data_IF_969387100899
#
_entry.id   IF_969387100899
#
_cell.length_a   1.000
_cell.length_b   1.000
_cell.length_c   1.000
_cell.angle_alpha   90.00
_cell.angle_beta   90.00
_cell.angle_gamma   90.00
#
_symmetry.space_group_name_H-M   'P 1'
#
loop_
_entity.id
_entity.type
_entity.pdbx_description
1 polymer ?
#
# COMPACT_ATOMS: atom_id res chain seq x y z
N UNK A 1 20.15 -14.59 -6.33
CA UNK A 1 18.25 -14.18 -5.14
C UNK A 1 17.19 -14.78 -5.66
N UNK A 2 16.65 -15.71 -4.37
CA UNK A 2 15.31 -16.00 -4.62
C UNK A 2 14.53 -15.31 -5.08
N UNK A 3 13.53 -15.11 -5.96
CA UNK A 3 12.48 -14.85 -5.91
C UNK A 3 11.41 -15.29 -5.58
N UNK A 4 10.26 -14.65 -4.68
CA UNK A 4 9.00 -15.11 -3.86
C UNK A 4 8.04 -14.48 -5.04
N UNK A 5 6.58 -15.13 -4.92
CA UNK A 5 5.92 -14.77 -5.35
C UNK A 5 4.05 -14.81 -3.95
N UNK A 6 3.89 -13.68 -4.11
CA UNK A 6 2.67 -13.72 -3.32
C UNK A 6 1.10 -13.13 -3.89
N UNK A 7 0.31 -13.62 -3.19
CA UNK A 7 -1.17 -13.11 -3.82
C UNK A 7 -2.13 -12.34 -3.15
N UNK A 8 -2.70 -11.45 -2.88
CA UNK A 8 -3.17 -10.21 -2.45
C UNK A 8 -4.76 -10.56 -2.82
N UNK A 9 -5.44 -10.40 -2.17
CA UNK A 9 -7.06 -10.15 -2.60
C UNK A 9 -7.85 -8.84 -1.68
N UNK A 10 -9.13 -8.21 -2.20
CA UNK A 10 -9.66 -7.43 -1.35
C UNK A 10 -10.90 -7.91 -1.33
N UNK A 11 -11.81 -7.87 -0.55
CA UNK A 11 -13.10 -8.17 -0.72
C UNK A 11 -14.38 -6.78 -1.61
N UNK A 12 -15.05 -7.20 -2.07
CA UNK A 12 -15.94 -6.34 -2.59
C UNK A 12 -16.97 -5.32 -1.26
N UNK A 13 -17.16 -4.26 -0.96
CA UNK A 13 -17.63 -3.28 -0.02
C UNK A 13 -16.86 -3.41 1.31
N UNK A 14 -16.04 -3.87 1.36
CA UNK A 14 -14.86 -4.14 2.38
C UNK A 14 -13.60 -3.26 2.04
N UNK A 15 -13.16 -2.88 3.23
CA UNK A 15 -11.67 -2.04 3.82
C UNK A 15 -10.37 -2.87 3.75
N UNK A 16 -10.99 -4.07 3.64
CA UNK A 16 -9.82 -5.37 4.17
C UNK A 16 -8.99 -6.23 2.37
N UNK A 17 -8.24 -6.14 2.19
CA UNK A 17 -6.69 -6.86 2.03
C UNK A 17 -6.56 -7.91 2.67
N UNK A 18 -5.97 -8.91 1.89
CA UNK A 18 -5.64 -10.20 2.49
C UNK A 18 -4.25 -10.40 1.63
N UNK A 19 -3.37 -10.80 2.53
CA UNK A 19 -1.61 -11.45 1.61
C UNK A 19 -1.84 -12.72 2.19
N UNK A 20 -1.29 -13.29 0.72
CA UNK A 20 -1.00 -14.93 0.80
C UNK A 20 0.20 -15.10 0.58
N UNK A 21 1.20 -15.96 0.73
CA UNK A 21 2.04 -17.11 0.19
C UNK A 21 1.33 -18.43 -0.33
N UNK A 22 1.26 -18.77 -1.75
CA UNK A 22 0.79 -20.12 -1.52
C UNK A 22 -0.75 -19.59 -1.43
N UNK A 23 -0.92 -21.23 -0.38
CA UNK A 23 -2.18 -20.78 0.16
C UNK A 23 -2.33 -20.53 1.93
N UNK A 24 -1.27 -20.39 2.03
CA UNK A 24 -1.36 -19.79 3.29
C UNK A 24 -1.12 -17.89 3.26
N UNK A 25 -2.35 -17.94 4.63
CA UNK A 25 -2.58 -16.26 4.50
C UNK A 25 -1.62 -16.05 5.70
N UNK A 26 -1.10 -14.74 5.09
CA UNK A 26 0.27 -14.35 6.07
C UNK A 26 -0.47 -13.02 6.96
N UNK A 27 -1.26 -12.12 6.22
CA UNK A 27 -1.84 -11.42 6.86
C UNK A 27 -3.35 -10.30 6.26
N UNK A 28 -3.48 -9.47 7.22
CA UNK A 28 -4.38 -8.89 6.37
C UNK A 28 -4.38 -6.92 6.94
N UNK A 29 -4.68 -6.62 5.80
CA UNK A 29 -4.87 -4.67 6.13
C UNK A 29 -6.21 -4.05 5.73
N UNK A 30 -6.86 -3.73 6.89
CA UNK A 30 -7.75 -3.27 7.03
C UNK A 30 -7.64 -1.38 7.21
N UNK A 31 -8.27 -0.98 6.20
CA UNK A 31 -8.29 0.81 6.00
C UNK A 31 -9.54 1.13 6.53
N UNK A 32 -9.60 1.89 7.35
CA UNK A 32 -10.60 3.08 8.10
C UNK A 32 -10.83 3.91 7.34
N UNK A 33 -12.18 3.97 6.77
CA UNK A 33 -12.48 4.88 5.37
C UNK A 33 -12.39 6.41 6.31
N UNK A 34 -12.69 6.42 7.55
CA UNK A 34 -13.01 7.56 8.01
C UNK A 34 -12.01 8.07 9.18
N UNK A 35 -10.89 7.48 9.58
CA UNK A 35 -9.39 6.95 10.40
C UNK A 35 -8.73 7.36 9.32
N UNK A 36 -7.96 8.30 9.48
CA UNK A 36 -6.46 8.39 9.17
C UNK A 36 -5.46 7.52 9.25
N UNK A 37 -6.07 6.01 9.55
CA UNK A 37 -5.46 4.95 10.35
C UNK A 37 -5.73 3.38 9.32
N UNK A 38 -4.60 2.97 8.78
CA UNK A 38 -4.87 1.41 8.31
C UNK A 38 -4.07 0.82 9.87
N UNK A 39 -4.66 -0.92 9.52
CA UNK A 39 -4.10 -1.03 10.55
C UNK A 39 -3.61 -2.56 9.55
N UNK A 40 -2.09 -3.26 9.80
CA UNK A 40 -2.09 -4.22 9.81
C UNK A 40 -1.80 -5.38 10.40
N UNK A 41 -2.15 -6.96 10.15
CA UNK A 41 -2.67 -7.75 11.24
C UNK A 41 -1.38 -8.99 10.40
N UNK A 42 0.01 -8.89 10.85
CA UNK A 42 0.00 -10.29 10.29
C UNK A 42 0.79 -11.04 11.64
N UNK A 43 0.43 -12.58 11.55
CA UNK A 43 0.29 -13.24 12.87
C UNK A 43 -0.15 -12.70 13.75
N UNK A 44 0.43 -12.37 14.82
CA UNK A 44 0.09 -12.05 16.27
C UNK A 44 0.29 -10.78 16.41
N UNK A 45 1.18 -9.65 15.34
CA UNK A 45 1.52 -8.68 15.00
C UNK A 45 0.89 -7.75 14.64
N UNK A 46 0.76 -6.15 15.12
CA UNK A 46 0.02 -5.62 14.86
C UNK A 46 0.64 -4.32 14.28
N UNK A 47 0.71 -3.47 12.83
CA UNK A 47 1.51 -3.26 12.81
C UNK A 47 0.33 -1.50 12.39
N UNK A 48 0.66 -0.42 12.68
CA UNK A 48 -0.54 0.61 12.51
C UNK A 48 0.27 2.14 11.60
N UNK A 49 -0.29 2.14 10.42
CA UNK A 49 -0.15 2.72 8.86
C UNK A 49 -1.05 4.27 9.22
N UNK A 50 -0.35 5.52 10.12
CA UNK A 50 -1.52 6.46 10.68
C UNK A 50 -0.78 7.76 9.82
N UNK A 51 -2.12 7.95 9.07
CA UNK A 51 -1.53 9.37 7.96
C UNK A 51 -2.01 10.71 8.68
N UNK A 52 -0.98 11.59 8.95
CA UNK A 52 -0.83 13.09 8.88
C UNK A 52 -0.66 14.35 7.77
N UNK A 53 -1.53 15.38 8.85
CA UNK A 53 -1.44 16.74 7.70
C UNK A 53 -2.54 16.48 6.99
N UNK A 54 -2.83 17.74 6.44
CA UNK A 54 -3.62 18.60 5.84
C UNK A 54 -3.72 17.87 4.29
N UNK A 55 -3.01 17.48 3.56
CA UNK A 55 -2.54 17.31 2.33
C UNK A 55 -2.21 15.40 2.31
N UNK A 56 -2.36 15.10 3.56
CA UNK A 56 -2.33 13.29 3.70
C UNK A 56 -0.91 12.76 3.23
N UNK A 57 -0.14 13.69 3.02
CA UNK A 57 1.07 13.29 1.91
C UNK A 57 1.89 12.43 2.99
N UNK A 58 1.99 12.41 4.42
CA UNK A 58 3.10 11.83 5.12
C UNK A 58 2.31 10.67 6.48
N UNK A 59 2.65 9.83 6.21
CA UNK A 59 2.33 8.56 7.09
C UNK A 59 3.13 7.93 7.70
N UNK A 60 2.94 7.57 9.10
CA UNK A 60 4.10 6.80 10.16
C UNK A 60 3.52 5.59 10.37
N UNK A 61 4.98 4.47 10.21
CA UNK A 61 4.23 3.30 10.76
C UNK A 61 4.92 2.67 11.81
N UNK A 62 4.27 2.74 12.43
CA UNK A 62 4.48 2.06 14.25
C UNK A 62 4.10 0.80 14.30
N UNK A 63 5.07 -0.32 15.04
CA UNK A 63 5.23 -1.41 15.35
C UNK A 63 4.07 -1.46 16.61
N UNK A 64 3.67 -2.66 16.88
CA UNK A 64 2.44 -3.38 17.87
C UNK A 64 2.81 -2.50 19.71
N UNK A 65 3.95 -2.02 19.89
CA UNK A 65 4.49 -1.35 21.00
C UNK A 65 4.38 0.50 20.64
N UNK A 66 3.33 0.39 19.77
CA UNK A 66 3.02 2.01 19.34
C UNK A 66 4.50 2.65 18.75
N UNK A 67 5.73 2.20 19.05
CA UNK A 67 6.85 2.96 18.23
C UNK A 67 7.34 2.94 16.95
N UNK A 68 7.65 4.32 16.32
CA UNK A 68 7.45 4.65 15.10
C UNK A 68 8.81 4.18 14.28
N UNK A 69 8.83 2.70 13.46
CA UNK A 69 9.66 2.18 12.55
C UNK A 69 10.08 2.30 11.37
N UNK A 70 8.74 3.17 11.30
CA UNK A 70 9.29 4.05 9.36
C UNK A 70 8.12 5.32 8.75
N UNK A 71 8.46 5.47 7.94
CA UNK A 71 7.50 6.42 7.25
C UNK A 71 7.53 6.32 5.97
N UNK A 72 6.39 6.98 5.39
CA UNK A 72 5.61 6.89 4.39
C UNK A 72 5.66 8.92 3.92
N UNK A 73 6.55 8.97 2.67
CA UNK A 73 5.96 10.25 2.19
C UNK A 73 5.65 10.16 0.56
N UNK A 74 4.51 10.30 0.28
CA UNK A 74 3.66 10.49 -0.89
C UNK A 74 4.21 11.91 -1.46
N UNK A 75 4.28 12.10 -3.48
CA UNK A 75 4.46 13.14 -3.85
C UNK A 75 3.59 13.50 -3.88
N UNK A 76 3.17 15.02 -4.74
CA UNK A 76 1.81 15.56 -4.40
C UNK A 76 0.73 14.72 -5.14
N UNK A 77 1.26 14.11 -6.32
CA UNK A 77 0.43 13.33 -7.07
C UNK A 77 0.10 11.97 -6.79
N UNK A 78 0.30 11.46 -5.60
CA UNK A 78 0.41 10.20 -4.94
C UNK A 78 0.55 8.68 -5.85
N UNK A 79 1.38 9.17 -7.02
CA UNK A 79 1.97 8.04 -8.20
C UNK A 79 3.56 7.72 -7.86
N UNK A 80 3.74 8.10 -6.87
CA UNK A 80 5.37 7.77 -6.12
C UNK A 80 5.07 7.97 -4.80
N UNK A 81 6.24 7.23 -4.05
CA UNK A 81 6.45 7.86 -2.68
C UNK A 81 7.99 6.96 -2.16
N UNK A 82 8.21 7.63 -0.94
CA UNK A 82 9.43 7.01 -0.15
C UNK A 82 9.03 6.86 0.99
N UNK A 83 9.36 4.96 1.01
CA UNK A 83 9.43 4.79 2.08
C UNK A 83 10.65 4.29 3.37
N UNK A 84 10.59 4.57 4.11
CA UNK A 84 11.60 4.23 5.37
C UNK A 84 10.94 3.32 6.16
N UNK A 85 11.88 2.13 6.45
CA UNK A 85 11.42 1.44 7.35
C UNK A 85 12.76 0.48 7.97
N UNK A 86 13.14 0.84 9.34
CA UNK A 86 14.23 0.67 10.07
C UNK A 86 15.47 1.02 9.64
N UNK A 87 14.85 2.12 9.00
CA UNK A 87 16.41 2.84 8.58
C UNK A 87 16.89 2.65 6.94
N UNK A 88 15.91 1.79 6.39
CA UNK A 88 16.16 1.36 4.77
C UNK A 88 15.35 2.09 4.23
N UNK A 89 15.84 2.62 2.92
CA UNK A 89 14.55 3.64 2.11
C UNK A 89 14.58 3.08 1.04
N UNK A 90 13.03 2.99 0.25
CA UNK A 90 12.54 2.53 -0.40
C UNK A 90 12.04 3.61 -1.60
N UNK A 91 11.97 3.32 -3.01
CA UNK A 91 10.84 3.80 -3.35
C UNK A 91 9.74 3.43 -4.04
N UNK A 92 8.55 3.65 -3.86
CA UNK A 92 7.24 3.19 -4.47
C UNK A 92 6.82 3.99 -5.74
N UNK A 93 6.51 3.36 -7.17
CA UNK A 93 6.23 4.13 -7.75
C UNK A 93 5.10 3.36 -8.82
N UNK A 94 4.46 3.81 -9.48
CA UNK A 94 3.17 3.61 -10.44
C UNK A 94 4.01 3.24 -11.79
N UNK A 95 4.37 1.75 -11.90
CA UNK A 95 5.09 1.37 -13.84
C UNK A 95 4.12 1.27 -14.77
N UNK A 96 3.32 1.85 -14.39
CA UNK A 96 1.68 2.35 -15.61
C UNK A 96 0.89 3.34 -15.31
N UNK A 97 0.35 4.29 -16.45
CA UNK A 97 -0.67 5.26 -16.25
C UNK A 97 -1.83 4.79 -15.58
N UNK A 98 -2.06 3.53 -15.84
CA UNK A 98 -3.56 2.95 -15.59
C UNK A 98 -3.58 2.79 -13.82
N UNK A 99 -2.68 3.16 -13.31
CA UNK A 99 -2.44 2.52 -11.64
C UNK A 99 -2.55 1.11 -11.42
N UNK A 100 -2.12 0.18 -12.25
CA UNK A 100 -2.59 -1.15 -12.11
C UNK A 100 -1.01 -2.29 -11.59
N UNK A 101 0.28 -1.56 -12.05
CA UNK A 101 0.91 -2.13 -11.69
C UNK A 101 2.22 -0.94 -10.88
N UNK A 102 2.67 -1.44 -9.64
CA UNK A 102 3.63 -0.78 -9.18
C UNK A 102 5.10 -1.47 -8.53
N UNK A 103 6.05 -0.96 -8.24
CA UNK A 103 7.53 -1.05 -8.00
C UNK A 103 7.96 -0.40 -6.93
N UNK A 104 8.06 -1.62 -6.29
CA UNK A 104 8.66 -0.65 -4.72
C UNK A 104 10.36 -1.59 -4.47
N UNK A 105 11.37 -0.21 -4.47
CA UNK A 105 12.69 -0.95 -4.77
C UNK A 105 13.69 -0.25 -4.01
N UNK A 106 14.79 -0.84 -3.27
CA UNK A 106 15.74 0.12 -2.69
C UNK A 106 17.17 -0.01 -3.66
N UNK A 107 17.86 0.99 -3.07
CA UNK A 107 19.07 1.34 -3.96
C UNK A 107 20.25 0.58 -4.09
N UNK A 108 20.12 -1.04 -3.60
CA UNK A 108 20.72 -2.10 -3.26
C UNK A 108 20.21 -3.36 -4.63
N UNK A 109 19.13 -2.68 -5.52
CA UNK A 109 18.55 -4.27 -6.34
C UNK A 109 17.77 -5.06 -5.93
N UNK A 110 17.26 -4.93 -4.68
CA UNK A 110 16.24 -5.75 -3.67
C UNK A 110 14.68 -4.79 -4.21
N UNK A 111 13.93 -5.55 -4.62
CA UNK A 111 12.69 -5.01 -5.83
C UNK A 111 11.79 -6.00 -5.50
N UNK A 112 10.34 -5.58 -5.32
CA UNK A 112 9.24 -6.17 -5.85
C UNK A 112 8.50 -5.64 -6.79
N UNK A 113 7.67 -6.40 -7.29
CA UNK A 113 6.47 -5.90 -8.32
C UNK A 113 5.32 -6.27 -8.25
N UNK A 114 4.29 -5.37 -7.78
CA UNK A 114 3.17 -5.71 -7.19
C UNK A 114 1.96 -5.51 -8.85
N UNK A 115 1.33 -6.18 -9.32
CA UNK A 115 0.09 -5.94 -9.98
C UNK A 115 -0.94 -6.26 -9.53
N UNK A 116 -2.22 -5.86 -10.13
CA UNK A 116 -3.68 -5.86 -9.45
C UNK A 116 -4.70 -5.83 -10.46
N UNK A 117 -5.78 -6.56 -10.67
CA UNK A 117 -6.98 -6.55 -11.18
C UNK A 117 -8.11 -6.02 -10.82
N UNK A 118 -9.16 -6.04 -10.48
CA UNK A 118 -10.23 -5.57 -10.30
C UNK A 118 -10.42 -5.80 -8.02
N UNK A 119 -10.04 -7.23 -7.59
CA UNK A 119 -10.12 -7.50 -6.38
C UNK A 119 -9.47 -7.94 -5.76
N UNK A 120 -7.59 -8.17 -6.94
CA UNK A 120 -6.24 -8.71 -6.33
C UNK A 120 -5.31 -8.43 -6.51
N UNK A 121 -4.32 -9.61 -6.84
CA UNK A 121 -3.08 -9.18 -7.69
C UNK A 121 -2.22 -10.17 -7.42
N UNK A 122 -0.86 -9.82 -7.82
CA UNK A 122 0.16 -10.79 -7.73
C UNK A 122 1.42 -9.65 -6.74
N UNK A 123 2.44 -9.86 -6.53
CA UNK A 123 3.14 -9.48 -5.89
C UNK A 123 4.31 -10.12 -6.24
N UNK A 124 5.57 -10.24 -6.66
CA UNK A 124 6.96 -10.72 -7.53
C UNK A 124 7.89 -10.28 -7.13
N UNK A 125 8.94 -10.80 -6.50
CA UNK A 125 10.09 -10.15 -5.83
C UNK A 125 11.06 -10.73 -4.77
N UNK A 126 11.89 -9.89 -4.91
CA UNK A 126 12.80 -10.42 -3.67
C UNK A 126 12.78 -9.93 -2.19
N UNK A 127 11.62 -9.19 -1.94
CA UNK A 127 11.44 -8.71 -1.05
C UNK A 127 10.66 -9.62 -0.05
N UNK A 128 11.26 -10.21 1.12
CA UNK A 128 10.24 -11.23 1.81
C UNK A 128 10.01 -10.45 3.19
N UNK A 129 10.31 -9.04 3.41
CA UNK A 129 9.61 -8.20 5.15
C UNK A 129 8.15 -7.60 4.20
N UNK A 130 6.88 -8.93 5.35
CA UNK A 130 5.94 -8.72 5.19
C UNK A 130 5.10 -7.27 5.67
N UNK A 131 5.94 -6.24 6.43
CA UNK A 131 5.57 -4.90 6.68
C UNK A 131 5.85 -4.53 5.09
N UNK A 132 7.06 -4.25 4.42
CA UNK A 132 6.75 -3.92 2.95
C UNK A 132 5.68 -4.43 2.27
N UNK A 133 5.36 -5.80 1.86
CA UNK A 133 4.75 -6.18 1.52
C UNK A 133 3.48 -5.46 1.67
N UNK A 134 2.80 -5.33 3.31
CA UNK A 134 1.80 -4.76 3.73
C UNK A 134 1.78 -3.04 2.94
N UNK A 135 2.98 -2.31 3.11
CA UNK A 135 3.12 -1.36 2.63
C UNK A 135 2.54 -1.07 1.21
N UNK A 136 3.04 -1.73 0.87
CA UNK A 136 2.77 -1.93 -0.81
C UNK A 136 0.93 -2.04 -1.30
N UNK A 137 0.68 -2.97 -0.35
CA UNK A 137 -1.41 -2.85 -0.53
C UNK A 137 -1.06 -1.48 0.21
N UNK A 138 -1.14 -1.05 1.23
CA UNK A 138 -1.46 0.13 1.97
C UNK A 138 -1.64 1.62 0.82
N UNK A 139 -0.24 1.39 0.18
CA UNK A 139 -0.10 2.51 -1.04
C UNK A 139 -0.82 2.83 -1.82
N UNK A 140 -1.04 1.11 -2.71
CA UNK A 140 -1.98 0.95 -3.70
C UNK A 140 -3.36 1.55 -2.99
N UNK A 141 -4.36 1.05 -1.98
CA UNK A 141 -5.49 1.42 -1.68
C UNK A 141 -5.43 3.05 -1.28
N UNK A 142 -4.60 3.80 -0.89
CA UNK A 142 -4.54 5.14 -0.93
C UNK A 142 -4.30 5.82 -2.11
N UNK A 143 -3.82 4.95 -3.09
CA UNK A 143 -3.84 5.66 -4.40
C UNK A 143 -5.14 5.94 -5.24
N UNK A 144 -5.71 4.45 -4.76
CA UNK A 144 -6.88 4.39 -5.76
C UNK A 144 -8.12 5.24 -4.70
N UNK A 145 -8.08 5.44 -3.89
CA UNK A 145 -9.23 6.48 -2.69
C UNK A 145 -9.15 7.99 -3.22
N UNK A 146 -7.51 8.22 -3.59
CA UNK A 146 -7.27 9.29 -4.19
C UNK A 146 -7.34 9.54 -5.35
N UNK A 147 -7.45 8.46 -6.70
CA UNK A 147 -8.15 8.71 -7.89
C UNK A 147 -9.43 8.80 -7.57
N UNK A 148 -10.21 8.36 -7.00
CA UNK A 148 -11.76 8.30 -7.66
C UNK A 148 -12.47 9.73 -6.52
N UNK A 149 -11.30 10.14 -5.44
CA UNK A 149 -11.81 11.90 -4.62
C UNK A 149 -11.09 12.32 -6.00
N UNK A 150 -10.40 12.45 -6.81
CA UNK A 150 -10.09 13.45 -8.38
C UNK A 150 -11.05 13.68 -8.73
N UNK A 151 -11.96 12.06 -9.42
CA UNK A 151 -12.74 11.85 -10.68
C UNK A 151 -14.49 12.27 -9.82
N UNK A 152 -14.28 12.31 -9.02
CA UNK A 152 -15.93 12.56 -8.17
C UNK A 152 -16.66 13.86 -8.52
N UNK A 153 -15.68 15.12 -8.74
CA UNK A 153 -16.08 15.89 -9.64
C UNK A 153 -16.20 16.43 -10.81
N UNK A 154 -15.50 15.24 -11.70
CA UNK A 154 -15.56 15.39 -12.96
C UNK A 154 -16.81 14.59 -13.64
N UNK A 155 -17.23 13.03 -13.20
CA UNK A 155 -18.28 13.10 -13.05
C UNK A 155 -19.69 13.68 -12.65
N UNK A 156 -19.74 14.46 -11.60
CA UNK A 156 -20.52 15.66 -11.80
C UNK A 156 -20.75 16.71 -12.32
N UNK A 157 -19.74 16.98 -12.81
CA UNK A 157 -19.94 18.10 -13.80
C UNK A 157 -20.38 17.74 -15.01
N UNK A 158 -20.11 16.10 -15.53
CA UNK A 158 -20.32 15.76 -16.73
C UNK A 158 -22.12 15.03 -16.52
N UNK A 159 -22.54 15.17 -15.57
CA UNK A 159 -23.96 14.74 -14.99
C UNK A 159 -24.80 15.80 -14.87
N UNK A 160 -24.07 17.02 -14.97
CA UNK A 160 -24.74 18.33 -15.34
C UNK A 160 -24.71 19.32 -16.85
N UNK A 161 -24.05 18.28 -17.89
CA UNK A 161 -24.19 19.22 -18.40
C UNK A 161 -25.38 18.14 -19.54
#
# INVERSE_FOLDING_TARGET
>A
MESSLYHWRSDFGTSDSYLYKGTQKLGTLHNSTFEEKAIASLGNSKYTFQTKGTFRQHTQILNPECQLVGDIVLTAWGNTATVTLNGNCYQWKSSNWLGTKWELADNTGNKYEMSSDLFGGVIFGNIENEVLLMTGLFLRNYYWQYMLLAFIPLLVVLMCL
#
